data_IF_747365139957
#
_entry.id   IF_747365139957
#
_cell.length_a   1.000
_cell.length_b   1.000
_cell.length_c   1.000
_cell.angle_alpha   90.00
_cell.angle_beta   90.00
_cell.angle_gamma   90.00
#
_symmetry.space_group_name_H-M   'P 1'
#
loop_
_entity.id
_entity.type
_entity.pdbx_description
1 polymer ?
#
# COMPACT_ATOMS: atom_id res chain seq x y z
N UNK A 1 -25.53 46.50 6.09
CA UNK A 1 -24.20 45.90 6.24
C UNK A 1 -23.82 45.28 7.06
N UNK A 2 -23.77 43.45 7.07
CA UNK A 2 -23.84 42.76 7.68
C UNK A 2 -22.79 41.90 7.44
N UNK A 3 -21.76 41.51 7.92
CA UNK A 3 -20.18 40.87 7.30
C UNK A 3 -20.79 39.74 7.22
N UNK A 4 -20.29 39.39 5.52
CA UNK A 4 -20.23 37.77 5.54
C UNK A 4 -18.68 37.58 5.79
N UNK A 5 -18.74 36.77 6.72
CA UNK A 5 -17.76 35.72 7.11
C UNK A 5 -18.27 34.47 7.64
N UNK A 6 -18.00 33.62 6.99
CA UNK A 6 -17.16 32.65 7.60
C UNK A 6 -17.21 31.31 6.56
N UNK A 7 -15.77 30.40 6.67
CA UNK A 7 -16.16 29.45 6.10
C UNK A 7 -16.19 28.54 4.30
N UNK A 8 -15.14 28.53 4.06
CA UNK A 8 -15.03 28.11 3.15
C UNK A 8 -14.91 26.41 2.88
N UNK A 9 -15.54 25.90 2.18
CA UNK A 9 -15.30 24.59 1.57
C UNK A 9 -14.33 23.80 2.73
N UNK A 10 -14.69 22.74 3.68
CA UNK A 10 -14.38 21.59 4.07
C UNK A 10 -14.65 20.90 2.64
N UNK A 11 -14.39 20.73 1.58
CA UNK A 11 -14.71 19.78 1.24
C UNK A 11 -13.46 19.27 0.12
N UNK A 12 -12.96 18.47 0.77
CA UNK A 12 -11.32 17.80 -0.04
C UNK A 12 -11.40 16.21 1.49
N UNK A 13 -12.09 15.93 1.88
CA UNK A 13 -11.57 14.70 2.27
C UNK A 13 -12.08 13.71 1.76
N UNK A 14 -11.97 13.65 0.76
CA UNK A 14 -13.10 12.19 0.19
C UNK A 14 -12.28 11.94 -1.03
N UNK A 15 -10.95 12.19 -1.31
CA UNK A 15 -10.05 11.36 -2.12
C UNK A 15 -8.88 10.63 -1.49
N UNK A 16 -9.13 9.82 -0.89
CA UNK A 16 -8.20 8.56 -0.96
C UNK A 16 -9.07 7.35 -1.53
N UNK A 17 -9.20 7.88 -2.88
CA UNK A 17 -8.91 6.73 -3.82
C UNK A 17 -7.32 6.71 -4.22
N UNK A 18 -6.78 5.71 -3.55
CA UNK A 18 -5.68 5.38 -4.37
C UNK A 18 -6.10 4.60 -5.13
N UNK A 19 -5.91 5.35 -6.22
CA UNK A 19 -5.58 4.18 -7.75
C UNK A 19 -4.38 4.02 -7.93
N UNK A 20 -4.09 2.85 -7.13
CA UNK A 20 -3.07 2.07 -7.46
C UNK A 20 -3.02 1.73 -8.89
N UNK A 21 -2.58 2.36 -9.99
CA UNK A 21 -2.31 1.77 -11.60
C UNK A 21 -1.68 0.45 -11.19
N UNK A 22 -2.99 -0.15 -11.09
CA UNK A 22 -2.11 -1.80 -11.44
C UNK A 22 -1.44 -1.80 -12.60
N UNK A 23 -0.14 -1.07 -13.15
CA UNK A 23 0.79 -1.51 -13.50
C UNK A 23 1.39 -3.54 -14.01
N UNK A 24 0.69 -3.83 -15.45
CA UNK A 24 0.62 -4.94 -15.47
C UNK A 24 2.46 -5.79 -15.22
N UNK A 25 2.88 -5.05 -14.22
CA UNK A 25 4.08 -6.31 -13.29
C UNK A 25 3.62 -7.65 -13.33
N UNK A 26 4.58 -8.65 -12.82
CA UNK A 26 3.83 -9.91 -12.28
C UNK A 26 4.11 -9.82 -10.98
N UNK A 27 3.44 -8.98 -10.28
CA UNK A 27 2.66 -9.11 -8.84
C UNK A 27 2.70 -10.49 -8.24
N UNK A 28 3.13 -10.54 -6.98
CA UNK A 28 2.51 -11.89 -6.27
C UNK A 28 2.73 -11.31 -4.43
N UNK A 29 1.75 -11.60 -3.69
CA UNK A 29 1.66 -11.94 -2.38
C UNK A 29 2.09 -12.57 -1.64
N UNK A 30 3.36 -12.50 -0.95
CA UNK A 30 3.97 -13.12 -0.28
C UNK A 30 3.40 -13.07 1.24
N UNK A 31 2.66 -14.75 1.41
CA UNK A 31 2.16 -15.34 2.29
C UNK A 31 2.86 -14.70 3.78
N UNK A 32 2.04 -13.97 4.78
CA UNK A 32 2.26 -13.13 5.55
C UNK A 32 1.73 -12.45 5.94
N UNK A 33 1.23 -12.15 7.39
CA UNK A 33 -0.04 -11.27 7.96
C UNK A 33 1.61 -10.13 9.00
N UNK A 34 1.24 -8.48 8.59
CA UNK A 34 1.64 -7.75 10.04
C UNK A 34 1.24 -7.30 10.33
N UNK A 35 1.04 -6.82 11.71
CA UNK A 35 0.26 -6.10 12.34
C UNK A 35 0.68 -4.54 12.73
N UNK A 36 1.71 -4.31 11.57
CA UNK A 36 2.25 -2.49 11.12
C UNK A 36 3.08 -2.57 10.43
N UNK A 37 2.95 -1.66 9.83
CA UNK A 37 4.04 -1.09 8.13
C UNK A 37 5.39 -1.43 8.84
N UNK A 38 6.44 -1.26 9.64
CA UNK A 38 7.01 -1.01 9.95
C UNK A 38 7.91 -2.82 10.12
N UNK A 39 7.01 -3.47 10.59
CA UNK A 39 6.95 -4.74 11.01
C UNK A 39 6.84 -5.44 9.28
N UNK A 40 6.45 -5.20 8.27
CA UNK A 40 5.78 -5.41 7.07
C UNK A 40 7.34 -5.16 5.91
N UNK A 41 7.99 -3.75 6.40
CA UNK A 41 9.04 -3.28 5.84
C UNK A 41 10.63 -3.53 6.20
N UNK A 42 10.76 -3.83 7.48
CA UNK A 42 11.72 -4.77 8.46
C UNK A 42 11.88 -6.07 7.43
N UNK A 43 10.93 -6.41 7.27
CA UNK A 43 10.52 -8.13 6.71
C UNK A 43 11.02 -8.03 5.30
N UNK A 44 10.01 -7.12 4.26
CA UNK A 44 9.99 -7.25 2.74
C UNK A 44 11.53 -7.41 2.48
N UNK A 45 12.96 -6.99 2.54
CA UNK A 45 14.09 -6.99 1.75
C UNK A 45 14.64 -8.52 2.42
N UNK A 46 14.07 -9.45 2.89
CA UNK A 46 14.08 -10.48 3.68
C UNK A 46 13.15 -11.65 3.05
N UNK A 47 12.09 -11.36 2.80
CA UNK A 47 11.08 -12.14 2.20
C UNK A 47 11.82 -12.98 0.72
N UNK A 48 11.18 -14.67 0.54
CA UNK A 48 12.32 -14.86 -0.68
C UNK A 48 10.81 -15.87 -0.59
N UNK A 49 10.67 -16.01 -1.83
CA UNK A 49 9.56 -17.13 -2.19
C UNK A 49 10.25 -18.12 -2.98
N UNK A 50 9.09 -19.26 -3.04
CA UNK A 50 9.56 -20.83 -3.47
C UNK A 50 10.01 -20.52 -5.20
N UNK A 51 9.01 -20.03 -5.55
CA UNK A 51 9.07 -20.23 -7.36
C UNK A 51 8.99 -18.74 -7.77
N UNK A 52 10.43 -18.58 -8.69
CA UNK A 52 10.86 -17.45 -9.40
C UNK A 52 11.49 -15.99 -8.65
N UNK A 53 11.94 -16.57 -7.35
CA UNK A 53 12.47 -15.67 -6.71
C UNK A 53 12.83 -14.04 -7.39
N UNK A 54 14.10 -14.56 -8.04
CA UNK A 54 14.73 -14.10 -8.69
C UNK A 54 14.42 -12.92 -10.03
N UNK A 55 13.11 -13.40 -9.94
CA UNK A 55 12.31 -12.16 -10.96
C UNK A 55 11.53 -11.07 -10.43
N UNK A 56 11.67 -11.10 -8.86
CA UNK A 56 11.25 -10.05 -8.16
C UNK A 56 12.11 -9.26 -8.07
N UNK A 57 12.28 -7.79 -8.34
CA UNK A 57 13.36 -6.50 -7.92
C UNK A 57 12.91 -5.62 -6.95
N UNK A 58 11.43 -6.01 -6.70
CA UNK A 58 10.85 -4.48 -6.20
C UNK A 58 10.05 -5.30 -4.93
N UNK A 59 9.64 -4.98 -4.03
CA UNK A 59 9.11 -5.24 -2.55
C UNK A 59 8.23 -4.03 -2.38
N UNK A 60 6.72 -4.28 -1.86
CA UNK A 60 6.27 -3.12 -1.16
C UNK A 60 4.92 -3.26 -0.27
N UNK A 61 5.06 -2.80 0.75
CA UNK A 61 4.34 -3.21 2.02
C UNK A 61 2.79 -2.07 1.88
N UNK A 62 1.91 -3.27 1.68
CA UNK A 62 0.03 -2.96 1.44
C UNK A 62 -0.50 -3.69 2.81
N UNK A 63 -1.88 -2.60 2.80
CA UNK A 63 -2.60 -2.96 3.72
C UNK A 63 -3.95 -3.80 2.95
N UNK A 64 -4.04 -4.74 3.62
CA UNK A 64 -4.64 -5.64 2.90
C UNK A 64 -5.94 -5.31 3.37
N UNK A 65 -7.20 -5.59 3.15
CA UNK A 65 -8.59 -5.84 3.12
C UNK A 65 -8.99 -6.27 4.41
N UNK A 66 -8.23 -7.26 5.37
CA UNK A 66 -8.21 -8.17 6.21
C UNK A 66 -7.87 -7.30 7.69
N UNK A 67 -7.10 -5.96 7.27
CA UNK A 67 -6.40 -4.97 8.03
C UNK A 67 -4.98 -5.63 9.00
N UNK A 68 -4.76 -6.15 7.78
CA UNK A 68 -2.70 -6.87 8.67
C UNK A 68 -1.97 -5.93 7.20
N UNK A 69 -0.85 -5.51 7.22
CA UNK A 69 0.00 -5.38 5.99
C UNK A 69 0.50 -6.58 5.46
N UNK A 70 0.38 -6.83 3.94
CA UNK A 70 0.96 -7.53 3.39
C UNK A 70 2.28 -7.10 2.28
N UNK A 71 3.28 -8.24 1.90
CA UNK A 71 4.36 -8.05 1.48
C UNK A 71 4.17 -8.52 -0.56
N UNK A 72 3.94 -7.06 -1.00
CA UNK A 72 4.15 -7.78 -2.30
C UNK A 72 5.37 -7.50 -3.44
N UNK A 73 5.82 -8.74 -3.80
CA UNK A 73 7.00 -8.54 -4.89
C UNK A 73 6.56 -8.07 -6.79
N UNK A 74 7.19 -7.34 -6.95
CA UNK A 74 6.91 -6.92 -8.46
C UNK A 74 8.46 -7.03 -8.93
N UNK A 75 8.11 -6.98 -10.44
CA UNK A 75 9.41 -6.22 -11.96
C UNK A 75 8.64 -5.74 -12.56
#
# INVERSE_FOLDING_TARGET
>A
MRKFAAAGLMAFAGLMTIAVGVANADEVEVEGNYSSQGGCEADGPHVEITHNDHLYTHWDCRLGPDGFWHVWLSN
#
